data_IF_961512488558
#
_entry.id   IF_961512488558
#
_cell.length_a   1.000
_cell.length_b   1.000
_cell.length_c   1.000
_cell.angle_alpha   90.00
_cell.angle_beta   90.00
_cell.angle_gamma   90.00
#
_symmetry.space_group_name_H-M   'P 1'
#
loop_
_entity.id
_entity.type
_entity.pdbx_description
1 polymer ?
#
# COMPACT_ATOMS: atom_id res chain seq x y z
N UNK A 1 -33.10 -32.76 20.11
CA UNK A 1 -31.24 -32.78 19.82
C UNK A 1 -30.53 -32.49 20.74
N UNK A 2 -29.47 -32.41 21.38
CA UNK A 2 -29.17 -31.66 22.91
C UNK A 2 -28.20 -30.93 21.77
N UNK A 3 -27.63 -29.44 22.32
CA UNK A 3 -26.78 -28.82 21.82
C UNK A 3 -25.52 -28.95 22.37
N UNK A 4 -24.30 -29.91 21.71
CA UNK A 4 -23.03 -29.72 21.92
C UNK A 4 -22.26 -28.62 21.94
N UNK A 5 -21.91 -28.34 23.39
CA UNK A 5 -20.82 -27.76 24.01
C UNK A 5 -19.63 -27.87 23.74
N UNK A 6 -19.05 -26.96 22.70
CA UNK A 6 -17.49 -27.18 22.86
C UNK A 6 -16.65 -26.82 23.52
N UNK A 7 -16.50 -27.47 24.16
CA UNK A 7 -15.65 -26.86 24.98
C UNK A 7 -13.92 -26.77 24.77
N UNK A 8 -13.89 -25.54 24.64
CA UNK A 8 -12.23 -24.87 24.06
C UNK A 8 -11.36 -25.39 25.32
N UNK A 9 -10.99 -26.70 24.70
CA UNK A 9 -9.22 -27.46 25.60
C UNK A 9 -8.44 -26.11 25.57
N UNK A 10 -7.49 -25.34 26.07
CA UNK A 10 -6.68 -24.80 25.74
C UNK A 10 -5.63 -25.79 25.26
N UNK A 11 -5.16 -25.85 24.34
CA UNK A 11 -4.28 -26.37 24.05
C UNK A 11 -3.23 -26.34 24.57
N UNK A 12 -2.37 -27.54 25.29
CA UNK A 12 -0.97 -27.41 25.96
C UNK A 12 0.15 -27.38 25.03
N UNK A 13 0.32 -25.64 24.72
CA UNK A 13 1.43 -25.23 24.20
C UNK A 13 2.72 -25.86 24.98
N UNK A 14 3.33 -27.34 24.23
CA UNK A 14 4.82 -27.58 24.86
C UNK A 14 5.43 -26.06 25.07
N UNK A 15 6.48 -26.27 25.92
CA UNK A 15 7.19 -25.68 26.30
C UNK A 15 8.36 -25.90 25.78
N UNK A 16 8.34 -25.53 24.63
CA UNK A 16 9.88 -26.30 23.73
C UNK A 16 10.39 -24.55 23.91
N UNK A 17 11.53 -24.61 24.14
CA UNK A 17 12.90 -23.52 24.38
C UNK A 17 12.33 -22.28 23.97
N UNK A 18 11.42 -21.31 24.53
CA UNK A 18 11.36 -19.74 24.32
C UNK A 18 12.64 -19.42 23.88
N UNK A 19 12.77 -19.51 22.29
CA UNK A 19 14.49 -18.98 22.21
C UNK A 19 14.48 -17.26 22.23
N UNK A 20 15.86 -17.35 22.98
CA UNK A 20 16.06 -16.08 23.88
C UNK A 20 15.45 -14.70 23.15
N UNK A 21 15.01 -13.55 23.67
CA UNK A 21 14.79 -12.47 22.78
C UNK A 21 15.97 -12.11 21.65
N UNK A 22 16.98 -12.17 22.48
CA UNK A 22 18.48 -11.92 21.57
C UNK A 22 18.81 -12.73 20.56
N UNK A 23 17.90 -14.40 20.45
CA UNK A 23 18.12 -15.11 19.47
C UNK A 23 16.52 -14.75 18.48
N UNK A 24 16.05 -14.17 18.82
CA UNK A 24 14.80 -13.64 18.07
C UNK A 24 15.35 -12.29 17.19
N UNK A 25 16.00 -11.44 17.58
CA UNK A 25 16.59 -10.10 17.79
C UNK A 25 18.00 -10.94 16.53
N UNK A 26 18.61 -11.81 16.62
CA UNK A 26 19.38 -12.06 16.15
C UNK A 26 19.09 -12.78 14.16
N UNK A 27 17.93 -13.45 14.69
CA UNK A 27 16.82 -14.28 13.16
C UNK A 27 16.69 -12.99 12.10
N UNK A 28 16.05 -12.07 13.48
CA UNK A 28 15.61 -10.34 12.71
C UNK A 28 16.74 -9.88 11.87
N UNK A 29 17.64 -9.65 12.32
CA UNK A 29 18.93 -9.07 11.56
C UNK A 29 19.55 -9.36 10.60
N UNK A 30 19.51 -10.87 10.49
CA UNK A 30 20.15 -11.57 9.45
C UNK A 30 19.22 -11.79 8.38
N UNK A 31 17.84 -11.67 8.60
CA UNK A 31 16.71 -11.95 8.08
C UNK A 31 16.59 -10.36 6.86
N UNK A 32 16.82 -9.43 7.99
CA UNK A 32 16.71 -7.78 7.34
C UNK A 32 18.28 -7.80 6.10
N UNK A 33 18.97 -8.71 6.96
CA UNK A 33 20.93 -8.54 5.48
C UNK A 33 20.08 -9.23 4.58
N UNK A 34 19.47 -10.57 4.84
CA UNK A 34 19.45 -11.05 3.61
C UNK A 34 18.13 -10.19 2.72
N UNK A 35 17.15 -9.79 3.32
CA UNK A 35 16.74 -9.15 2.66
C UNK A 35 16.73 -8.01 1.46
N UNK A 36 17.85 -7.34 2.38
CA UNK A 36 18.50 -6.31 1.60
C UNK A 36 19.60 -6.71 0.61
N UNK A 37 19.99 -7.47 0.53
CA UNK A 37 21.31 -7.76 -0.32
C UNK A 37 20.12 -9.12 -1.69
N UNK A 38 19.00 -9.37 -1.73
CA UNK A 38 18.74 -9.98 -2.43
C UNK A 38 17.81 -8.85 -2.76
N UNK A 39 17.24 -7.06 -2.37
CA UNK A 39 16.66 -6.19 -3.07
C UNK A 39 17.97 -5.59 -4.04
N UNK A 40 18.93 -5.45 -3.48
CA UNK A 40 20.46 -4.76 -4.18
C UNK A 40 20.26 -6.52 -5.69
N UNK A 41 20.51 -7.28 -5.13
CA UNK A 41 20.92 -7.90 -6.42
C UNK A 41 20.24 -7.76 -7.25
N UNK A 42 18.15 -7.59 -7.11
CA UNK A 42 17.26 -7.64 -7.82
C UNK A 42 17.51 -6.39 -8.65
N UNK A 43 17.79 -5.65 -7.90
CA UNK A 43 17.79 -3.86 -8.29
C UNK A 43 18.63 -4.17 -9.46
N UNK A 44 19.93 -4.59 -9.36
CA UNK A 44 21.42 -4.77 -10.13
C UNK A 44 20.78 -5.89 -11.12
N UNK A 45 20.18 -6.63 -11.15
CA UNK A 45 19.26 -7.21 -12.38
C UNK A 45 18.82 -6.31 -13.27
N UNK A 46 18.00 -5.71 -12.70
CA UNK A 46 16.80 -5.01 -13.32
C UNK A 46 17.81 -3.57 -13.96
N UNK A 47 18.69 -3.12 -13.81
CA UNK A 47 19.48 -2.17 -14.00
C UNK A 47 20.24 -2.59 -15.01
N UNK A 48 20.56 -3.53 -15.35
CA UNK A 48 21.42 -4.44 -16.05
C UNK A 48 20.96 -4.62 -17.37
N UNK A 49 19.42 -4.58 -17.64
CA UNK A 49 18.78 -5.05 -18.31
C UNK A 49 18.28 -4.41 -19.00
N UNK A 50 18.52 -3.32 -20.26
CA UNK A 50 18.10 -2.35 -21.29
C UNK A 50 16.84 -3.68 -21.90
N UNK A 51 15.66 -3.50 -21.75
CA UNK A 51 14.27 -4.55 -22.33
C UNK A 51 14.64 -4.19 -23.50
N UNK A 52 14.24 -4.62 -24.06
CA UNK A 52 13.62 -4.28 -25.65
C UNK A 52 12.26 -3.74 -25.69
N UNK A 53 11.96 -3.51 -26.62
CA UNK A 53 10.43 -3.35 -26.86
C UNK A 53 9.49 -4.47 -26.59
N UNK A 54 9.94 -5.43 -27.29
CA UNK A 54 9.56 -6.72 -27.19
C UNK A 54 9.13 -7.25 -25.80
N UNK A 55 10.21 -7.01 -24.81
CA UNK A 55 10.72 -7.66 -23.26
C UNK A 55 9.56 -6.98 -22.71
N UNK A 56 9.46 -5.42 -23.25
CA UNK A 56 8.43 -4.32 -22.28
C UNK A 56 7.21 -4.87 -22.44
N UNK A 57 6.63 -5.63 -24.12
CA UNK A 57 5.19 -5.93 -24.33
C UNK A 57 4.86 -6.63 -23.78
N UNK A 58 6.16 -8.03 -23.62
CA UNK A 58 5.22 -9.16 -22.76
C UNK A 58 5.32 -8.68 -21.15
N UNK A 59 6.30 -8.12 -20.81
CA UNK A 59 5.52 -7.98 -19.20
C UNK A 59 4.37 -7.55 -18.93
N UNK A 60 4.20 -6.33 -19.82
CA UNK A 60 3.20 -5.57 -19.61
C UNK A 60 1.88 -6.29 -19.84
N UNK A 61 2.10 -7.49 -21.24
CA UNK A 61 1.00 -8.43 -21.07
C UNK A 61 1.09 -9.20 -19.87
N UNK A 62 1.72 -9.95 -19.28
CA UNK A 62 1.71 -10.67 -18.03
C UNK A 62 1.57 -9.66 -16.39
N UNK A 63 1.86 -8.39 -16.38
CA UNK A 63 1.21 -7.71 -15.55
C UNK A 63 -0.12 -7.59 -15.72
N UNK A 64 -1.14 -7.67 -16.55
CA UNK A 64 -2.23 -7.83 -17.35
C UNK A 64 -3.28 -9.25 -16.68
N UNK A 65 -2.11 -10.03 -17.09
CA UNK A 65 -2.66 -11.33 -17.14
C UNK A 65 -2.73 -11.89 -15.30
N UNK A 66 -1.28 -11.00 -14.97
CA UNK A 66 -2.13 -11.12 -12.93
C UNK A 66 -3.17 -10.67 -12.60
N UNK A 67 -3.22 -9.68 -13.04
CA UNK A 67 -4.71 -8.51 -12.67
C UNK A 67 -5.66 -9.51 -12.71
N UNK A 68 -5.92 -10.41 -13.64
CA UNK A 68 -6.89 -11.09 -13.82
C UNK A 68 -6.81 -11.98 -13.36
N UNK A 69 -5.73 -12.52 -12.80
CA UNK A 69 -6.01 -14.02 -11.79
C UNK A 69 -6.47 -13.48 -10.21
N UNK A 70 -6.60 -12.24 -9.94
CA UNK A 70 -6.98 -11.62 -8.75
C UNK A 70 -8.39 -11.36 -8.60
N UNK A 71 -9.31 -11.63 -10.07
CA UNK A 71 -10.70 -11.32 -9.74
C UNK A 71 -11.61 -11.93 -9.34
N UNK A 72 -12.46 -11.04 -8.43
CA UNK A 72 -13.16 -11.73 -7.36
C UNK A 72 -12.64 -12.01 -5.65
N UNK A 73 -11.29 -11.36 -5.62
CA UNK A 73 -10.21 -11.29 -4.81
C UNK A 73 -11.03 -10.04 -3.99
N UNK A 74 -11.82 -10.18 -2.69
CA UNK A 74 -12.78 -9.36 -2.11
C UNK A 74 -12.11 -8.25 -1.60
N UNK A 75 -12.55 -6.78 -1.38
CA UNK A 75 -11.96 -5.62 -0.99
C UNK A 75 -11.45 -5.60 0.66
N UNK A 76 -10.66 -5.09 1.77
CA UNK A 76 -10.46 -5.21 2.77
C UNK A 76 -11.37 -5.61 3.39
N UNK A 77 -10.52 -6.81 4.66
CA UNK A 77 -11.29 -7.59 5.26
C UNK A 77 -12.41 -6.48 6.37
N UNK A 78 -12.02 -5.42 6.80
CA UNK A 78 -12.87 -4.21 7.20
C UNK A 78 -14.18 -4.49 6.67
N UNK A 79 -14.48 -4.56 5.70
CA UNK A 79 -15.91 -3.59 4.63
C UNK A 79 -16.53 -5.39 4.97
N UNK A 80 -16.18 -6.36 5.83
CA UNK A 80 -16.64 -7.17 5.42
C UNK A 80 -17.15 -7.63 7.01
N UNK A 81 -18.62 -8.55 7.50
CA UNK A 81 -18.99 -8.41 8.64
C UNK A 81 -18.26 -9.81 8.94
N UNK A 82 -17.85 -9.68 10.27
CA UNK A 82 -16.78 -10.65 10.39
C UNK A 82 -17.82 -12.17 11.07
N UNK A 83 -18.80 -12.22 11.94
CA UNK A 83 -19.52 -12.52 12.24
C UNK A 83 -21.39 -12.62 11.40
N UNK A 84 -21.71 -14.16 11.16
CA UNK A 84 -22.60 -13.78 9.95
C UNK A 84 -23.12 -14.28 8.44
N UNK A 85 -23.90 -14.15 8.10
CA UNK A 85 -23.92 -14.00 6.23
C UNK A 85 -23.50 -12.34 6.21
N UNK A 86 -22.47 -12.25 5.22
CA UNK A 86 -22.16 -10.67 4.58
C UNK A 86 -23.21 -10.28 3.75
N UNK A 87 -23.99 -9.41 4.19
CA UNK A 87 -25.22 -8.97 2.89
C UNK A 87 -24.63 -7.79 1.58
N UNK A 88 -22.95 -7.91 1.53
CA UNK A 88 -22.85 -6.72 0.41
C UNK A 88 -22.44 -7.45 -0.46
N UNK A 89 -23.24 -6.83 -1.17
CA UNK A 89 -23.28 -6.48 -3.23
C UNK A 89 -22.21 -7.69 -3.54
N UNK A 90 -21.27 -8.15 -3.09
CA UNK A 90 -20.46 -9.00 -3.36
C UNK A 90 -20.71 -10.34 -3.03
N UNK A 91 -21.10 -10.36 -1.93
CA UNK A 91 -21.04 -11.87 -1.05
C UNK A 91 -22.88 -12.37 -2.24
N UNK A 92 -23.45 -11.16 -2.53
CA UNK A 92 -24.57 -11.68 -3.35
C UNK A 92 -24.70 -12.03 -4.49
N UNK A 93 -23.91 -11.03 -5.59
CA UNK A 93 -23.24 -11.60 -6.76
C UNK A 93 -22.20 -12.70 -7.02
N UNK A 94 -21.73 -12.86 -5.98
CA UNK A 94 -20.69 -14.60 -6.14
C UNK A 94 -21.54 -15.17 -5.61
N UNK A 95 -22.16 -15.33 -4.62
CA UNK A 95 -23.17 -16.40 -3.86
C UNK A 95 -21.74 -17.39 -2.88
N UNK A 96 -21.17 -16.09 -2.32
CA UNK A 96 -19.67 -16.82 -1.48
C UNK A 96 -19.50 -15.75 0.14
N UNK A 97 -19.19 -16.06 0.60
CA UNK A 97 -19.03 -15.43 2.13
C UNK A 97 -17.74 -15.07 1.71
N UNK A 98 -17.70 -13.44 1.15
CA UNK A 98 -15.76 -13.29 1.18
C UNK A 98 -15.47 -12.89 2.49
N UNK A 99 -16.39 -12.79 3.53
CA UNK A 99 -15.50 -12.21 4.73
C UNK A 99 -13.98 -13.56 5.26
N UNK A 100 -14.46 -14.96 4.82
CA UNK A 100 -14.02 -16.12 5.34
C UNK A 100 -13.01 -16.26 3.89
N UNK A 101 -12.57 -15.50 2.75
CA UNK A 101 -11.69 -15.36 1.92
C UNK A 101 -10.13 -15.34 2.65
N UNK A 102 -9.19 -15.82 2.35
CA UNK A 102 -7.80 -15.79 2.57
C UNK A 102 -6.48 -14.77 2.41
N UNK A 103 -7.46 -13.57 1.24
CA UNK A 103 -6.95 -12.68 0.63
C UNK A 103 -7.67 -11.64 0.22
N UNK A 104 -7.24 -10.04 0.91
CA UNK A 104 -8.16 -9.27 0.38
C UNK A 104 -6.82 -8.22 -0.01
N UNK A 105 -7.45 -7.37 -1.32
CA UNK A 105 -6.60 -6.69 -1.78
C UNK A 105 -7.93 -5.43 -2.20
N UNK A 106 -7.33 -3.97 -1.49
CA UNK A 106 -7.80 -2.90 -1.99
C UNK A 106 -6.93 -2.30 -3.27
N UNK A 107 -7.42 -1.20 -3.54
CA UNK A 107 -7.19 -0.44 -5.10
C UNK A 107 -5.61 -0.70 -5.05
N UNK A 108 -4.94 -0.20 -4.31
CA UNK A 108 -2.89 -0.30 -4.37
C UNK A 108 -2.67 -1.59 -3.55
N UNK A 109 -3.07 -2.53 -3.35
CA UNK A 109 -3.19 -3.92 -2.96
C UNK A 109 -2.68 -4.82 -3.91
N UNK A 110 -3.79 -4.68 -4.82
CA UNK A 110 -3.92 -5.28 -6.27
C UNK A 110 -2.67 -4.91 -6.95
N UNK A 111 -2.28 -3.63 -7.58
CA UNK A 111 -1.21 -3.20 -7.86
C UNK A 111 -0.24 -3.88 -7.20
N UNK A 112 0.29 -3.31 -6.05
CA UNK A 112 1.44 -4.51 -5.12
C UNK A 112 1.80 -5.38 -5.88
N UNK A 113 0.78 -6.19 -5.69
CA UNK A 113 0.49 -7.91 -5.41
C UNK A 113 0.99 -8.22 -7.14
N UNK A 114 0.00 -7.45 -7.75
CA UNK A 114 0.57 -7.80 -9.64
C UNK A 114 2.34 -7.62 -9.75
N UNK A 115 2.63 -6.69 -9.04
CA UNK A 115 4.06 -6.12 -9.25
C UNK A 115 4.85 -7.09 -8.35
N UNK A 116 4.39 -7.45 -7.33
CA UNK A 116 5.55 -8.56 -6.33
C UNK A 116 5.46 -9.95 -6.81
N UNK A 117 4.04 -10.77 -7.34
CA UNK A 117 4.27 -11.74 -8.14
C UNK A 117 5.11 -11.73 -9.14
N UNK A 118 5.51 -10.55 -9.86
CA UNK A 118 6.15 -10.60 -11.56
C UNK A 118 8.06 -9.80 -10.88
N UNK A 119 7.92 -9.48 -9.21
CA UNK A 119 9.51 -8.64 -9.00
C UNK A 119 10.47 -9.01 -9.67
N UNK A 120 10.85 -10.29 -10.27
CA UNK A 120 11.92 -10.77 -10.61
C UNK A 120 11.97 -10.19 -12.19
N UNK A 121 10.82 -10.04 -13.07
CA UNK A 121 10.86 -9.71 -13.77
C UNK A 121 10.69 -8.25 -14.07
N UNK A 122 10.13 -7.46 -13.31
CA UNK A 122 10.22 -5.93 -13.42
C UNK A 122 11.55 -5.49 -12.52
N UNK A 123 12.43 -6.65 -11.83
CA UNK A 123 13.74 -6.10 -11.00
C UNK A 123 13.89 -5.14 -10.26
N UNK A 124 12.22 -5.04 -9.72
CA UNK A 124 12.36 -4.19 -8.11
C UNK A 124 10.87 -4.72 -7.59
N UNK A 125 10.86 -4.16 -6.21
CA UNK A 125 9.86 -4.37 -5.56
C UNK A 125 9.30 -3.48 -5.40
N UNK A 126 7.85 -3.17 -5.17
CA UNK A 126 7.08 -2.25 -5.14
C UNK A 126 6.80 -2.26 -3.28
N UNK A 127 7.37 -0.83 -2.65
CA UNK A 127 7.12 -0.52 -1.26
C UNK A 127 5.74 -0.84 -0.96
N UNK A 128 5.63 -0.90 0.71
CA UNK A 128 4.23 -0.79 1.70
C UNK A 128 3.82 0.48 1.27
N UNK A 129 3.77 1.63 0.06
CA UNK A 129 3.44 2.96 0.03
C UNK A 129 1.98 2.39 -0.54
N UNK A 130 0.79 3.40 -0.43
CA UNK A 130 -0.01 3.81 -0.98
C UNK A 130 -0.01 3.82 -2.21
N UNK A 131 -1.80 4.28 -3.29
CA UNK A 131 -1.67 4.84 -4.21
C UNK A 131 -0.40 6.02 -4.55
N UNK A 132 -0.16 7.61 -3.35
CA UNK A 132 0.13 8.13 -3.73
C UNK A 132 1.65 8.02 -4.03
N UNK A 133 2.09 7.06 -3.58
CA UNK A 133 3.80 6.47 -3.60
C UNK A 133 3.85 5.60 -4.84
N UNK A 134 2.34 5.08 -5.18
CA UNK A 134 2.99 4.39 -6.51
C UNK A 134 2.76 5.33 -7.97
N UNK A 135 1.95 6.49 -7.59
CA UNK A 135 1.55 7.66 -8.93
C UNK A 135 2.78 8.05 -8.71
N UNK A 136 3.56 8.28 -7.51
CA UNK A 136 4.53 9.26 -7.28
C UNK A 136 6.31 8.86 -7.79
N UNK A 137 5.76 7.45 -8.20
CA UNK A 137 7.07 6.80 -8.85
C UNK A 137 6.45 6.49 -10.79
N UNK A 138 5.60 7.14 -10.64
CA UNK A 138 5.42 6.80 -12.25
C UNK A 138 4.60 8.53 -13.03
N UNK A 139 5.15 9.65 -12.07
CA UNK A 139 4.39 10.49 -12.00
C UNK A 139 5.40 11.77 -13.77
N UNK A 140 6.59 11.27 -14.22
CA UNK A 140 7.35 11.96 -15.02
C UNK A 140 6.69 11.10 -16.37
N UNK A 141 5.73 9.96 -16.07
CA UNK A 141 5.37 9.27 -17.31
C UNK A 141 3.74 9.11 -17.27
N UNK A 142 3.66 10.58 -17.07
CA UNK A 142 1.78 10.90 -17.28
C UNK A 142 1.96 11.02 -18.46
N UNK A 143 -0.22 10.67 -19.08
CA UNK A 143 -0.03 10.97 -20.50
C UNK A 143 -1.48 12.03 -20.22
N UNK A 144 -1.61 13.01 -21.11
CA UNK A 144 -2.47 13.86 -21.08
C UNK A 144 -3.90 13.69 -21.12
N UNK A 145 -3.97 11.81 -22.19
CA UNK A 145 -5.41 11.25 -22.22
C UNK A 145 -5.15 9.92 -22.29
N UNK A 146 -6.52 9.63 -22.20
CA UNK A 146 -7.20 8.13 -22.03
C UNK A 146 -6.51 7.20 -23.32
N UNK A 147 -6.68 7.76 -24.93
CA UNK A 147 -6.27 7.36 -25.85
C UNK A 147 -4.60 6.99 -25.99
N UNK A 148 -4.31 7.45 -25.32
CA UNK A 148 -2.35 7.48 -24.79
C UNK A 148 -2.25 6.12 -24.25
N UNK A 149 -3.10 5.96 -23.39
CA UNK A 149 -2.98 4.67 -22.43
C UNK A 149 -3.01 3.33 -23.21
N UNK A 150 -1.75 2.52 -23.10
CA UNK A 150 -1.94 1.09 -23.25
C UNK A 150 -2.56 0.11 -22.43
N UNK A 151 -2.83 -1.09 -22.62
CA UNK A 151 -3.45 -1.83 -21.47
C UNK A 151 -2.21 -2.33 -20.86
N UNK A 152 -2.67 -2.27 -19.69
CA UNK A 152 -1.79 -2.41 -18.38
C UNK A 152 -1.08 -1.35 -17.66
N UNK A 153 -1.69 -0.32 -18.28
CA UNK A 153 -0.80 1.24 -18.02
C UNK A 153 -1.97 1.59 -16.33
N UNK A 154 -1.99 2.53 -15.55
CA UNK A 154 -2.28 3.12 -14.60
C UNK A 154 -3.19 4.62 -14.68
N UNK A 155 -4.61 4.27 -14.02
CA UNK A 155 -5.86 5.65 -13.88
C UNK A 155 -5.47 5.58 -12.73
N UNK A 156 -4.71 6.48 -12.03
CA UNK A 156 -4.91 7.34 -10.71
C UNK A 156 -5.56 8.46 -10.51
N UNK A 157 -6.35 8.33 -9.22
CA UNK A 157 -8.07 9.10 -8.99
C UNK A 157 -7.59 10.49 -8.10
N UNK A 158 -7.59 11.51 -7.89
CA UNK A 158 -7.71 12.55 -6.96
C UNK A 158 -8.68 13.47 -6.73
N UNK A 159 -9.12 13.21 -5.62
CA UNK A 159 -10.39 13.11 -5.03
C UNK A 159 -10.64 14.03 -3.62
N UNK A 160 -11.21 14.50 -3.03
CA UNK A 160 -11.59 15.37 -1.66
C UNK A 160 -12.33 14.52 -1.03
N UNK A 161 -12.35 13.81 -0.13
CA UNK A 161 -13.10 13.08 0.85
C UNK A 161 -14.31 13.58 1.74
N UNK A 162 -15.68 13.48 1.46
CA UNK A 162 -16.67 14.44 2.08
C UNK A 162 -16.62 14.23 3.74
N UNK A 163 -16.21 13.28 3.59
CA UNK A 163 -15.50 13.77 5.35
C UNK A 163 -14.25 14.18 5.67
N UNK A 164 -14.49 15.45 6.46
CA UNK A 164 -13.42 16.18 7.23
C UNK A 164 -12.39 15.60 8.15
N UNK A 165 -13.55 14.09 8.66
CA UNK A 165 -12.35 13.73 9.75
C UNK A 165 -11.57 12.56 8.86
N UNK A 166 -11.72 11.82 7.62
CA UNK A 166 -10.62 11.39 7.03
C UNK A 166 -9.68 12.01 6.62
N UNK A 167 -8.97 11.32 6.81
CA UNK A 167 -6.91 11.29 6.82
C UNK A 167 -6.77 11.66 5.20
N UNK A 168 -6.55 13.10 4.91
CA UNK A 168 -5.88 13.25 3.52
C UNK A 168 -4.96 12.97 3.16
N UNK A 169 -4.92 12.17 1.86
CA UNK A 169 -4.04 11.52 1.19
C UNK A 169 -2.45 12.53 0.66
N UNK A 170 -1.75 12.11 0.32
CA UNK A 170 -0.81 12.54 -0.84
C UNK A 170 -1.04 13.11 -1.73
N UNK A 171 -1.22 13.93 -2.32
CA UNK A 171 -1.59 14.38 -3.59
C UNK A 171 -3.00 14.63 -4.02
N UNK A 172 -3.72 14.12 -2.57
CA UNK A 172 -5.15 13.77 -3.00
C UNK A 172 -5.66 12.47 -3.06
N UNK A 173 -4.06 11.65 -3.13
CA UNK A 173 -5.08 10.27 -4.45
C UNK A 173 -5.70 9.57 -3.39
N UNK A 174 -6.63 8.72 -4.16
CA UNK A 174 -7.50 8.52 -3.54
C UNK A 174 -7.98 7.06 -4.07
N UNK A 175 -7.70 6.77 -4.88
CA UNK A 175 -8.08 5.59 -5.75
C UNK A 175 -7.07 5.22 -7.08
N UNK A 176 -6.90 4.14 -7.39
CA UNK A 176 -6.15 3.63 -8.76
C UNK A 176 -6.46 2.40 -9.14
N UNK A 177 -6.33 2.05 -10.31
CA UNK A 177 -7.03 0.95 -11.32
C UNK A 177 -6.39 0.69 -12.15
N UNK A 178 -6.52 -0.64 -12.60
CA UNK A 178 -5.49 -0.54 -13.95
C UNK A 178 -6.23 -0.86 -15.69
N UNK A 179 -5.47 -0.09 -16.36
CA UNK A 179 -6.32 0.29 -17.71
C UNK A 179 -6.00 -0.94 -18.18
N UNK A 180 -7.32 -1.83 -19.29
CA UNK A 180 -7.68 -2.66 -19.93
C UNK A 180 -7.50 -2.28 -21.47
N UNK A 181 -8.28 -0.75 -21.72
CA UNK A 181 -8.83 -0.82 -22.40
C UNK A 181 -10.02 -1.74 -23.52
N UNK A 182 -10.54 -2.65 -23.53
CA UNK A 182 -11.48 -3.25 -23.55
C UNK A 182 -12.27 -2.83 -24.77
N UNK A 183 -13.16 -3.05 -25.29
CA UNK A 183 -14.23 -3.14 -26.43
C UNK A 183 -14.38 -1.27 -26.32
N UNK A 184 -15.10 -0.44 -25.23
CA UNK A 184 -15.21 0.88 -24.89
C UNK A 184 -13.93 1.51 -24.88
N UNK A 185 -13.22 1.26 -25.24
CA UNK A 185 -11.38 2.09 -25.34
C UNK A 185 -11.71 2.28 -23.77
N UNK A 186 -12.34 1.96 -22.76
CA UNK A 186 -12.14 2.56 -21.07
C UNK A 186 -12.18 1.76 -19.86
N UNK A 187 -12.31 0.14 -20.51
CA UNK A 187 -12.34 -0.96 -19.19
C UNK A 187 -11.35 -1.55 -18.86
N UNK A 188 -11.58 -1.20 -16.94
CA UNK A 188 -10.29 -1.08 -16.27
C UNK A 188 -10.78 -2.36 -15.40
N UNK A 189 -9.48 -2.89 -14.66
CA UNK A 189 -9.12 -3.66 -13.59
C UNK A 189 -9.30 -2.99 -12.29
N UNK A 190 -10.37 -2.93 -11.56
CA UNK A 190 -9.97 -2.63 -10.39
C UNK A 190 -11.06 -2.84 -8.84
N UNK A 191 -10.14 -2.71 -7.54
CA UNK A 191 -10.66 -3.10 -6.61
C UNK A 191 -11.58 -1.71 -5.58
N UNK A 192 -12.94 -1.94 -6.53
CA UNK A 192 -13.96 -0.48 -5.75
C UNK A 192 -14.29 -0.77 -4.50
N UNK A 193 -14.38 -0.01 -3.89
CA UNK A 193 -15.34 0.07 -2.55
C UNK A 193 -17.07 -0.32 -2.21
N UNK A 194 -17.12 0.04 -3.37
CA UNK A 194 -18.85 -0.39 -3.77
C UNK A 194 -18.95 -1.83 -3.61
N UNK A 195 -18.22 -2.36 -4.62
CA UNK A 195 -19.12 -3.85 -5.14
C UNK A 195 -17.91 -4.69 -4.14
N UNK A 196 -16.87 -4.51 -3.61
CA UNK A 196 -16.11 -4.66 -2.37
C UNK A 196 -15.12 -6.10 -2.62
N UNK A 197 -14.98 -6.12 -4.14
CA UNK A 197 -13.70 -7.10 -4.68
C UNK A 197 -13.47 -6.47 -5.47
N UNK A 198 -12.06 -7.21 -6.56
CA UNK A 198 -11.91 -6.76 -7.95
C UNK A 198 -12.53 -7.19 -8.64
N UNK A 199 -13.06 -6.70 -10.06
CA UNK A 199 -13.64 -6.73 -10.86
C UNK A 199 -13.13 -6.27 -12.21
N UNK A 200 -13.51 -6.02 -13.53
CA UNK A 200 -13.33 -5.64 -14.88
C UNK A 200 -14.74 -4.95 -14.90
N UNK A 201 -14.54 -3.58 -14.78
CA UNK A 201 -15.60 -2.28 -15.13
C UNK A 201 -15.33 -2.17 -16.97
N UNK A 202 -16.39 -1.61 -17.44
CA UNK A 202 -16.26 -1.09 -18.87
C UNK A 202 -15.80 0.18 -18.35
N UNK A 203 -15.86 0.98 -17.96
CA UNK A 203 -15.15 2.54 -17.32
C UNK A 203 -14.91 3.12 -16.81
N UNK A 204 -13.37 3.48 -16.27
CA UNK A 204 -12.87 3.89 -15.50
C UNK A 204 -13.18 5.16 -14.88
N UNK A 205 -14.91 5.76 -15.31
CA UNK A 205 -15.55 6.30 -14.73
C UNK A 205 -16.54 6.23 -14.14
N UNK A 206 -16.58 6.70 -12.31
CA UNK A 206 -17.35 5.57 -11.85
C UNK A 206 -17.27 7.28 -10.57
N UNK A 207 -18.79 7.51 -10.09
CA UNK A 207 -19.03 8.08 -8.28
C UNK A 207 -18.60 7.30 -7.65
N UNK A 208 -17.64 7.84 -6.60
CA UNK A 208 -17.26 7.26 -5.26
C UNK A 208 -18.26 8.09 -4.28
N UNK A 209 -18.74 7.12 -3.14
CA UNK A 209 -19.31 7.73 -2.04
C UNK A 209 -18.92 7.96 -1.25
N UNK A 210 -17.50 7.46 -0.96
CA UNK A 210 -16.47 8.14 0.21
C UNK A 210 -15.85 9.67 -0.06
N UNK A 211 -15.49 9.63 -1.44
CA UNK A 211 -14.85 11.15 -2.25
C UNK A 211 -15.72 11.82 -3.20
N UNK A 212 -15.34 12.80 -3.65
CA UNK A 212 -15.64 13.27 -4.85
C UNK A 212 -14.37 13.44 -5.75
N UNK A 213 -14.47 13.26 -6.97
CA UNK A 213 -13.16 13.21 -7.76
C UNK A 213 -12.86 14.77 -8.08
N UNK A 214 -11.69 15.21 -7.95
CA UNK A 214 -10.61 16.04 -8.73
C UNK A 214 -10.79 16.15 -10.01
N UNK A 215 -9.84 14.94 -10.53
CA UNK A 215 -9.13 14.75 -11.54
C UNK A 215 -8.44 12.97 -11.67
N UNK A 216 -8.46 12.64 -13.03
CA UNK A 216 -7.84 11.84 -13.44
C UNK A 216 -6.31 12.18 -13.67
N UNK A 217 -5.09 11.18 -13.53
CA UNK A 217 -3.94 11.27 -13.82
C UNK A 217 -3.83 9.78 -14.52
N UNK A 218 -3.54 9.73 -15.72
CA UNK A 218 -3.10 8.75 -16.63
C UNK A 218 -1.46 8.91 -16.47
N UNK A 219 -1.19 7.33 -16.02
CA UNK A 219 0.12 7.09 -16.15
C UNK A 219 0.70 6.05 -16.88
N UNK A 220 1.62 6.22 -17.41
CA UNK A 220 2.50 4.91 -18.33
C UNK A 220 3.35 4.39 -17.27
N UNK A 221 3.21 2.62 -17.08
CA UNK A 221 3.96 2.13 -16.70
C UNK A 221 5.52 1.75 -17.30
N UNK A 222 5.60 2.63 -18.30
CA UNK A 222 7.00 2.43 -18.69
C UNK A 222 8.12 2.39 -18.30
N UNK A 223 8.76 3.54 -17.26
CA UNK A 223 9.00 3.08 -15.90
C UNK A 223 9.55 1.83 -15.29
N UNK A 224 8.48 1.34 -14.90
CA UNK A 224 8.66 0.08 -14.26
C UNK A 224 9.07 -0.93 -14.95
N UNK A 225 8.55 -1.32 -16.05
CA UNK A 225 9.11 -1.78 -17.51
C UNK A 225 10.67 -1.66 -17.36
N UNK A 226 10.98 -0.52 -17.41
CA UNK A 226 12.13 0.03 -17.38
C UNK A 226 12.96 -0.57 -16.23
N UNK A 227 11.94 -0.97 -15.10
CA UNK A 227 12.85 -1.73 -13.87
C UNK A 227 13.15 -0.22 -13.08
N UNK A 228 12.77 0.76 -12.98
CA UNK A 228 13.11 1.87 -12.20
C UNK A 228 11.35 1.94 -11.22
N UNK A 229 11.67 2.43 -10.05
CA UNK A 229 10.73 2.28 -9.09
C UNK A 229 11.27 3.47 -8.12
N UNK A 230 11.35 4.84 -8.92
CA UNK A 230 11.83 6.06 -8.13
C UNK A 230 11.01 6.91 -7.98
N UNK A 231 10.43 7.57 -6.52
CA UNK A 231 9.55 8.36 -6.63
C UNK A 231 9.99 9.66 -6.58
N UNK A 232 9.59 10.87 -7.14
CA UNK A 232 10.19 12.02 -7.57
C UNK A 232 10.67 13.06 -6.72
N UNK A 233 10.99 12.89 -5.54
CA UNK A 233 11.72 12.96 -4.33
C UNK A 233 10.58 14.74 -3.78
N UNK A 234 9.69 14.39 -3.88
CA UNK A 234 8.93 15.71 -3.29
C UNK A 234 8.45 15.57 -2.02
N UNK A 235 8.19 13.79 -1.87
CA UNK A 235 8.02 13.33 -0.24
C UNK A 235 8.88 12.49 0.00
N UNK A 236 9.38 13.17 0.97
CA UNK A 236 10.24 12.03 2.33
C UNK A 236 9.45 10.85 2.61
N UNK A 237 9.37 9.69 1.54
CA UNK A 237 8.79 8.15 2.22
C UNK A 237 9.60 8.00 3.55
N UNK A 238 8.86 8.15 4.33
CA UNK A 238 9.71 7.64 5.49
C UNK A 238 10.31 5.83 5.87
N UNK A 239 9.83 5.42 5.16
CA UNK A 239 10.54 3.96 4.91
C UNK A 239 11.55 3.46 3.87
N UNK A 240 11.67 4.32 2.81
CA UNK A 240 12.56 4.12 1.80
C UNK A 240 13.57 5.01 2.03
N UNK A 241 13.83 6.36 3.24
CA UNK A 241 14.70 6.68 3.99
C UNK A 241 15.16 5.95 4.91
N UNK A 242 14.73 4.31 5.77
CA UNK A 242 15.32 3.70 6.87
C UNK A 242 16.17 2.75 6.31
N UNK A 243 16.11 2.81 4.86
CA UNK A 243 17.15 1.62 4.03
C UNK A 243 18.63 1.76 4.05
N UNK A 244 18.55 3.37 3.78
CA UNK A 244 19.94 3.67 3.34
C UNK A 244 20.79 3.94 4.29
N UNK A 245 20.68 2.95 5.74
CA UNK A 245 21.49 2.32 6.70
C UNK A 245 22.62 3.62 7.19
N UNK A 246 22.26 4.95 7.19
CA UNK A 246 23.00 6.20 7.15
C UNK A 246 22.54 7.17 8.80
N UNK A 247 21.16 6.20 9.06
CA UNK A 247 20.96 6.56 10.61
C UNK A 247 22.03 5.40 11.36
N UNK A 248 23.32 6.22 11.66
CA UNK A 248 24.21 5.74 12.80
C UNK A 248 22.94 5.24 13.78
N UNK A 249 23.89 3.98 14.39
CA UNK A 249 22.67 3.30 15.56
C UNK A 249 22.09 3.71 16.67
N UNK A 250 21.64 4.05 17.14
CA UNK A 250 21.44 4.60 18.45
C UNK A 250 22.54 4.04 18.93
N UNK A 251 23.07 2.66 19.19
CA UNK A 251 24.39 2.72 19.45
C UNK A 251 25.60 3.13 19.17
N UNK A 252 25.83 3.86 18.31
CA UNK A 252 27.05 4.06 17.71
C UNK A 252 27.19 5.37 18.05
N UNK A 253 26.45 6.22 18.86
CA UNK A 253 26.72 7.39 19.47
C UNK A 253 27.03 6.93 21.29
N UNK A 254 26.90 5.18 21.56
CA UNK A 254 27.88 4.99 23.03
C UNK A 254 28.60 4.37 22.58
N UNK A 255 29.28 4.15 21.26
CA UNK A 255 30.63 3.84 21.16
C UNK A 255 31.44 4.97 21.11
N UNK A 256 31.41 6.08 20.58
CA UNK A 256 32.04 7.25 20.46
C UNK A 256 32.39 7.92 21.95
N UNK A 257 30.87 7.78 22.70
CA UNK A 257 31.06 8.22 23.98
C UNK A 257 32.09 7.27 24.60
N UNK A 258 32.10 6.11 24.61
CA UNK A 258 33.00 4.97 25.67
C UNK A 258 34.16 5.21 24.94
N UNK A 259 34.37 5.32 23.70
CA UNK A 259 36.22 6.04 23.37
C UNK A 259 36.53 7.33 24.06
N UNK A 260 35.19 7.82 23.93
CA UNK A 260 36.24 9.05 24.70
C UNK A 260 36.19 9.41 26.23
N UNK A 261 35.68 8.73 26.81
CA UNK A 261 36.44 7.80 28.41
C UNK A 261 37.22 7.10 28.48
N UNK A 262 37.87 6.52 27.64
CA UNK A 262 38.76 5.20 27.37
C UNK A 262 39.88 6.70 27.30
N UNK A 263 39.81 7.29 26.65
CA UNK A 263 41.14 8.31 26.38
C UNK A 263 41.31 8.77 27.06
N UNK A 264 40.38 9.36 27.58
CA UNK A 264 40.29 10.56 28.57
C UNK A 264 41.34 9.73 29.63
N UNK A 265 41.11 8.58 30.40
CA UNK A 265 41.73 7.51 30.97
C UNK A 265 42.55 7.40 31.18
N UNK A 266 43.66 7.23 29.81
CA UNK A 266 45.23 6.74 29.33
C UNK A 266 45.75 8.34 29.50
N UNK A 267 45.22 9.27 29.80
CA UNK A 267 46.70 10.60 29.77
C UNK A 267 46.59 10.59 31.38
N UNK A 268 46.64 10.35 32.27
CA UNK A 268 46.39 10.62 33.54
C UNK A 268 46.95 9.75 34.45
N UNK A 269 48.33 9.34 34.15
CA UNK A 269 49.19 8.18 34.98
C UNK A 269 50.42 8.44 34.11
N UNK A 270 51.02 9.59 34.18
CA UNK A 270 52.46 9.97 34.51
C UNK A 270 53.13 11.34 34.67
N UNK A 271 52.76 11.35 36.05
CA UNK A 271 54.42 12.26 37.20
C UNK A 271 53.80 12.55 38.55
N UNK A 272 54.50 11.74 39.38
CA UNK A 272 54.99 12.09 40.29
C UNK A 272 55.97 11.40 41.45
N UNK A 273 57.09 11.91 42.02
CA UNK A 273 58.13 10.38 42.42
C UNK A 273 57.94 10.26 43.54
N UNK A 274 59.42 9.84 43.73
CA UNK A 274 59.73 8.76 44.69
C UNK A 274 59.99 9.12 46.31
N UNK A 275 60.05 9.47 47.35
CA UNK A 275 60.37 9.19 48.53
C UNK A 275 59.69 9.02 49.98
N UNK A 276 60.41 8.01 50.74
CA UNK A 276 59.89 7.52 51.47
C UNK A 276 59.16 7.91 53.12
N UNK A 277 58.48 7.05 53.64
CA UNK A 277 58.17 6.46 54.80
C UNK A 277 57.25 6.21 55.48
N UNK A 278 57.69 4.97 56.46
CA UNK A 278 56.78 4.37 57.66
C UNK A 278 54.93 4.99 58.07
N UNK A 279 54.98 3.38 58.27
CA UNK A 279 53.51 3.76 59.13
C UNK A 279 52.53 2.58 59.39
N UNK A 280 52.49 2.05 60.16
CA UNK A 280 51.69 0.94 60.37
C UNK A 280 49.91 1.50 60.64
N UNK A 281 49.23 0.71 60.27
CA UNK A 281 47.90 0.34 61.04
C UNK A 281 46.16 0.49 61.08
N UNK A 282 46.12 -1.02 60.54
CA UNK A 282 44.17 -0.99 61.08
C UNK A 282 43.19 -0.34 60.16
N UNK A 283 42.40 -0.97 59.43
CA UNK A 283 40.87 -1.33 59.70
C UNK A 283 40.05 0.09 60.02
N UNK A 284 39.09 0.21 59.18
CA UNK A 284 37.25 0.21 59.23
C UNK A 284 36.15 0.31 58.24
N UNK A 285 35.15 -0.46 58.17
CA UNK A 285 34.29 -0.33 57.63
C UNK A 285 33.40 1.26 57.09
N UNK A 286 32.64 1.28 56.21
CA UNK A 286 31.19 1.21 56.31
C UNK A 286 30.41 1.76 55.13
N UNK A 287 29.63 1.57 54.90
CA UNK A 287 28.25 1.38 54.28
C UNK A 287 27.48 2.55 53.40
N UNK A 288 26.70 2.38 52.91
CA UNK A 288 26.18 3.23 52.57
C UNK A 288 25.27 3.80 51.09
N UNK A 289 24.10 3.37 50.91
CA UNK A 289 22.71 3.67 50.91
C UNK A 289 22.64 4.29 49.42
N UNK A 290 22.11 4.40 48.73
CA UNK A 290 20.54 4.71 48.07
C UNK A 290 20.10 6.37 48.67
N UNK A 291 19.67 7.11 47.46
CA UNK A 291 18.20 6.76 46.52
C UNK A 291 18.07 8.18 46.13
N UNK A 292 17.23 8.51 45.42
CA UNK A 292 16.72 9.62 44.99
C UNK A 292 16.28 9.99 43.44
N UNK A 293 15.29 8.83 42.86
CA UNK A 293 14.41 9.10 41.98
C UNK A 293 13.37 10.92 42.04
N UNK A 294 13.88 11.71 41.23
CA UNK A 294 12.53 13.24 41.30
C UNK A 294 11.66 12.98 39.50
N UNK A 295 10.88 12.54 39.99
CA UNK A 295 10.04 12.80 38.91
C UNK A 295 9.31 14.13 38.79
N UNK A 296 9.61 14.90 37.68
CA UNK A 296 9.10 16.48 37.22
C UNK A 296 7.12 15.70 36.80
N UNK A 297 6.17 15.78 36.82
CA UNK A 297 5.08 16.57 36.41
C UNK A 297 5.24 17.51 35.83
N UNK A 298 4.40 17.93 34.33
CA UNK A 298 4.02 19.19 33.44
C UNK A 298 2.96 19.08 33.21
N UNK A 299 1.75 19.89 33.99
CA UNK A 299 0.59 20.33 33.64
C UNK A 299 0.34 21.05 32.50
N UNK A 300 0.11 20.56 31.27
CA UNK A 300 -0.61 21.54 30.68
C UNK A 300 -2.14 21.79 30.02
N UNK A 301 -2.38 23.27 30.30
CA UNK A 301 -3.31 24.14 30.19
C UNK A 301 -3.97 24.27 29.24
N UNK A 302 -5.26 23.06 28.97
CA UNK A 302 -6.21 23.63 27.52
C UNK A 302 -6.90 24.76 27.25
N UNK A 303 -6.21 25.76 26.43
CA UNK A 303 -7.86 26.72 26.58
C UNK A 303 -8.08 26.26 25.31
N UNK A 304 -9.83 26.22 25.14
CA UNK A 304 -10.68 26.02 24.38
C UNK A 304 -11.48 27.53 23.59
N UNK A 305 -11.59 28.23 22.85
CA UNK A 305 -12.13 29.32 22.08
C UNK A 305 -13.14 28.71 21.19
N UNK A 306 -14.54 29.11 21.42
CA UNK A 306 -15.20 28.86 20.44
C UNK A 306 -15.30 30.13 20.03
N UNK A 307 -15.59 30.13 18.72
CA UNK A 307 -16.15 31.22 17.69
C UNK A 307 -17.71 30.19 17.07
N UNK A 308 -18.77 30.77 17.32
CA UNK A 308 -20.16 30.61 17.01
C UNK A 308 -19.93 31.58 15.18
N UNK A 309 -20.37 31.06 14.44
CA UNK A 309 -20.58 31.86 12.95
C UNK A 309 -22.28 31.07 12.68
N UNK A 310 -23.35 31.99 12.92
CA UNK A 310 -24.48 32.09 12.20
C UNK A 310 -24.01 32.43 10.71
N UNK A 311 -25.19 31.72 9.39
CA UNK A 311 -25.14 32.49 8.29
C UNK A 311 -26.60 31.78 7.60
N UNK A 312 -27.40 32.23 7.78
CA UNK A 312 -28.00 32.63 6.41
C UNK A 312 -28.79 31.24 5.33
N UNK A 313 -30.07 31.66 5.53
CA UNK A 313 -31.25 31.40 4.87
C UNK A 313 -31.85 32.04 3.63
N UNK A 314 -31.31 31.63 2.85
CA UNK A 314 -32.21 31.82 1.20
C UNK A 314 -32.59 31.01 -0.11
N UNK A 315 -33.99 30.99 -0.12
CA UNK A 315 -34.04 30.25 -1.82
C UNK A 315 -34.30 28.58 -1.93
N UNK A 316 -35.51 27.94 -2.06
CA UNK A 316 -35.68 27.56 -3.25
C UNK A 316 -36.94 27.62 -3.46
N UNK A 317 -38.26 28.44 -3.81
CA UNK A 317 -39.53 27.96 -4.81
C UNK A 317 -39.51 28.01 -5.78
N UNK A 318 -39.59 27.02 -6.71
CA UNK A 318 -40.34 27.23 -8.08
C UNK A 318 -40.76 25.46 -8.77
N UNK A 319 -41.94 25.53 -8.92
CA UNK A 319 -42.00 25.18 -10.13
C UNK A 319 -42.00 23.46 -10.44
N UNK A 320 -43.33 22.90 -9.62
CA UNK A 320 -44.28 21.76 -10.42
C UNK A 320 -44.95 22.13 -10.99
N UNK A 321 -44.79 22.03 -11.93
CA UNK A 321 -45.69 21.52 -13.25
C UNK A 321 -45.97 20.13 -13.92
N UNK A 322 -46.56 19.95 -13.33
CA UNK A 322 -47.25 18.35 -13.85
C UNK A 322 -47.55 18.34 -15.34
N UNK A 323 -47.21 17.51 -16.31
CA UNK A 323 -47.71 17.80 -17.86
C UNK A 323 -47.80 16.03 -17.88
N UNK A 324 -49.36 15.42 -17.71
CA UNK A 324 -49.50 13.78 -18.02
C UNK A 324 -49.84 13.99 -20.33
N UNK A 325 -48.81 12.72 -19.89
CA UNK A 325 -48.78 12.65 -21.73
C UNK A 325 -48.53 11.33 -21.75
N UNK A 326 -49.90 10.72 -22.28
CA UNK A 326 -50.11 8.75 -22.19
C UNK A 326 -49.25 8.62 -23.56
N UNK A 327 -49.04 7.39 -23.81
CA UNK A 327 -48.29 6.69 -24.96
C UNK A 327 -48.87 6.64 -26.36
N UNK A 328 -47.92 6.81 -27.79
CA UNK A 328 -48.36 6.45 -28.66
C UNK A 328 -47.71 5.38 -28.90
N UNK A 329 -48.37 3.63 -29.09
CA UNK A 329 -48.42 2.68 -29.82
C UNK A 329 -48.20 2.80 -31.31
N UNK A 330 -47.49 2.96 -32.05
CA UNK A 330 -47.48 2.95 -33.42
C UNK A 330 -46.86 1.10 -33.75
N UNK A 331 -47.00 0.60 -33.81
CA UNK A 331 -46.32 -0.83 -34.81
C UNK A 331 -46.50 -0.28 -36.91
N UNK A 332 -45.37 -1.23 -37.36
CA UNK A 332 -45.45 -1.87 -38.37
C UNK A 332 -43.68 -1.43 -38.78
N UNK A 333 -42.86 -1.78 -39.50
CA UNK A 333 -43.23 -3.11 -40.08
C UNK A 333 -41.95 -3.82 -40.89
N UNK A 334 -41.23 -5.06 -40.63
CA UNK A 334 -41.13 -5.67 -41.80
C UNK A 334 -39.55 -5.09 -43.07
N UNK A 335 -39.04 -6.31 -43.36
CA UNK A 335 -38.03 -5.70 -44.16
C UNK A 335 -36.52 -6.11 -44.17
N UNK A 336 -35.44 -6.30 -44.08
CA UNK A 336 -35.35 -7.18 -45.92
C UNK A 336 -33.79 -8.04 -45.67
N UNK A 337 -34.08 -8.90 -45.84
CA UNK A 337 -32.92 -10.00 -46.26
C UNK A 337 -31.98 -9.60 -47.29
N UNK A 338 -31.08 -9.60 -47.03
CA UNK A 338 -29.68 -9.80 -48.37
C UNK A 338 -28.41 -10.56 -47.52
N UNK A 339 -28.26 -11.40 -48.09
CA UNK A 339 -27.87 -12.59 -49.46
C UNK A 339 -26.38 -11.82 -49.67
N UNK A 340 -25.26 -12.57 -49.53
CA UNK A 340 -24.29 -12.78 -50.16
C UNK A 340 -23.15 -13.60 -50.13
N UNK A 341 -23.14 -15.19 -50.43
CA UNK A 341 -21.62 -15.02 -50.70
C UNK A 341 -20.54 -15.10 -50.46
N UNK A 342 -20.05 -16.19 -49.40
CA UNK A 342 -19.27 -17.77 -50.16
C UNK A 342 -17.97 -17.08 -50.82
N UNK A 343 -16.83 -16.65 -50.49
CA UNK A 343 -15.03 -17.39 -50.98
C UNK A 343 -14.77 -18.79 -50.66
N UNK A 344 -14.21 -19.35 -51.63
CA UNK A 344 -13.76 -20.41 -51.83
C UNK A 344 -12.82 -20.69 -51.15
N UNK A 345 -12.35 -21.82 -50.10
CA UNK A 345 -11.19 -22.35 -50.17
C UNK A 345 -10.34 -23.39 -51.30
N UNK A 346 -9.61 -23.10 -51.14
CA UNK A 346 -8.71 -24.01 -52.10
C UNK A 346 -8.11 -24.98 -51.44
N UNK A 347 -7.45 -26.22 -51.60
CA UNK A 347 -6.70 -26.90 -50.54
C UNK A 347 -5.40 -27.15 -51.26
N UNK A 348 -4.94 -26.72 -50.69
CA UNK A 348 -3.17 -27.15 -50.71
C UNK A 348 -2.83 -28.77 -50.98
N UNK A 349 -2.32 -28.87 -51.70
CA UNK A 349 -1.37 -30.73 -51.65
C UNK A 349 -0.16 -30.47 -51.15
N UNK A 350 0.46 -31.59 -50.19
CA UNK A 350 2.29 -31.84 -50.32
C UNK A 350 1.65 -33.05 -50.89
#
# INVERSE_FOLDING_TARGET
MPAQETAWAPGGDAAGDAASLQDAFKRFALRRKQDRRAAEELRRRGESFRRSAEAKSELRRKFLERARRYLGVPYARRFHAAEGECSCEGCAESGRQLAQEPLFLDCCALVRRCVSDLKEEFGFQLGPGNQAFQWDTLRAHQVDSVDQLQPGDLIFYSGEYYSEKAKKQHFDMTHVEIFVGGATGEAVIGSREKHKWVKEYDSYKFDSKSWKLKEHFFCSIDAWLEGKCEPSGEIPWKWLVRGDGTRRSVFDCLSSQQQQQRASATESVTSTPRSSASGRSSASSRSGASEGKKRRKVKRKVKKSSAKADADKAEKAAGSRSSQGTPRVLSSSRGSSHGSQSSLQKPFRI
#
